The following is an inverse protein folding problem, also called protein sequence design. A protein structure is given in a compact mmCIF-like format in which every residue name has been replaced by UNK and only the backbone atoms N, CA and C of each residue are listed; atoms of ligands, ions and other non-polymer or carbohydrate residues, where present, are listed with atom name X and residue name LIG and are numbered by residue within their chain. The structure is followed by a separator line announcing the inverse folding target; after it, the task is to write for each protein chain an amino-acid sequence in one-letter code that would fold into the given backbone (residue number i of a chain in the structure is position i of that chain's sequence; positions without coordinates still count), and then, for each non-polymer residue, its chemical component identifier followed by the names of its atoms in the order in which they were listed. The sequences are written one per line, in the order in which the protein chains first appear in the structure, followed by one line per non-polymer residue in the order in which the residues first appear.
data_IF_752295481079
#
_entry.id   IF_752295481079
#
_cell.length_a   1.000
_cell.length_b   1.000
_cell.length_c   1.000
_cell.angle_alpha   90.00
_cell.angle_beta   90.00
_cell.angle_gamma   90.00
#
_symmetry.space_group_name_H-M   'P 1'
#
loop_
_entity.id
_entity.type
_entity.pdbx_description
1 polymer ?
#
# COMPACT_ATOMS: atom_id res chain seq x y z
N UNK A 1 -10.84 -109.32 -1.99
CA UNK A 1 -11.55 -108.33 -1.59
C UNK A 1 -10.55 -107.42 -0.68
N UNK A 2 -10.66 -106.19 -1.26
CA UNK A 2 -10.25 -104.56 -0.89
C UNK A 2 -9.41 -104.67 0.53
N UNK A 3 -8.61 -103.92 0.67
CA UNK A 3 -7.89 -102.78 1.26
C UNK A 3 -6.99 -101.78 1.06
N UNK A 4 -7.28 -100.59 1.39
CA UNK A 4 -7.01 -99.06 0.79
C UNK A 4 -5.38 -98.93 0.99
N UNK A 5 -4.96 -98.26 0.09
CA UNK A 5 -3.92 -97.61 0.41
C UNK A 5 -4.42 -95.51 0.39
N UNK A 6 -4.07 -95.08 1.49
CA UNK A 6 -4.19 -93.54 1.76
C UNK A 6 -3.21 -93.09 1.04
N UNK A 7 -3.27 -92.26 0.39
CA UNK A 7 -2.49 -91.33 -0.40
C UNK A 7 -2.79 -89.27 -0.01
N UNK A 8 -1.64 -88.77 0.42
CA UNK A 8 -2.02 -87.55 0.97
C UNK A 8 -2.03 -86.93 0.26
N UNK A 9 -2.82 -85.21 -0.23
CA UNK A 9 -2.63 -84.81 -1.13
C UNK A 9 -2.25 -83.03 -0.71
N UNK A 10 -0.81 -82.98 -0.27
CA UNK A 10 -0.23 -81.79 -0.25
C UNK A 10 -0.54 -80.28 -1.27
N UNK A 11 -1.63 -79.50 -0.57
CA UNK A 11 -1.61 -78.04 -1.46
C UNK A 11 -0.37 -77.31 -1.33
N UNK A 12 0.12 -76.95 -2.43
CA UNK A 12 1.38 -76.12 -2.44
C UNK A 12 0.73 -74.29 -2.81
N UNK A 13 0.47 -73.30 -1.49
CA UNK A 13 0.07 -71.99 -2.02
C UNK A 13 1.06 -71.41 -2.89
N UNK A 14 0.89 -71.04 -3.83
CA UNK A 14 2.06 -69.84 -4.24
C UNK A 14 1.10 -68.43 -3.88
N UNK A 15 1.65 -67.67 -3.08
CA UNK A 15 1.62 -66.12 -3.04
C UNK A 15 2.33 -65.83 -4.22
N UNK A 16 1.25 -64.37 -4.73
CA UNK A 16 2.29 -63.40 -5.92
C UNK A 16 3.12 -62.49 -5.45
N UNK A 17 4.52 -62.69 -5.91
CA UNK A 17 5.71 -61.72 -5.62
C UNK A 17 4.89 -60.15 -6.13
N UNK A 18 4.61 -59.41 -5.68
CA UNK A 18 4.71 -58.10 -6.07
C UNK A 18 6.23 -57.41 -5.80
N UNK A 19 6.21 -57.05 -7.71
CA UNK A 19 7.47 -56.10 -8.02
C UNK A 19 6.79 -54.58 -7.88
N UNK A 20 8.36 -53.66 -7.12
CA UNK A 20 7.70 -52.59 -6.64
C UNK A 20 8.04 -51.27 -8.02
N UNK A 21 6.70 -50.69 -8.10
CA UNK A 21 6.86 -50.00 -9.22
C UNK A 21 7.19 -48.40 -8.57
N UNK A 22 9.00 -48.19 -9.60
CA UNK A 22 10.06 -47.06 -9.36
C UNK A 22 8.56 -46.03 -9.43
N UNK A 23 8.39 -45.00 -8.32
CA UNK A 23 7.85 -43.82 -8.07
C UNK A 23 8.64 -43.08 -8.29
N UNK A 24 8.16 -42.36 -9.81
CA UNK A 24 8.88 -41.44 -10.96
C UNK A 24 9.15 -40.01 -9.71
N UNK A 25 10.02 -39.69 -9.46
CA UNK A 25 10.26 -38.49 -8.77
C UNK A 25 9.80 -37.27 -9.28
N UNK A 26 8.97 -36.70 -8.65
CA UNK A 26 7.82 -35.51 -9.49
C UNK A 26 9.34 -34.50 -9.25
N UNK A 27 9.81 -33.98 -10.39
CA UNK A 27 10.52 -32.98 -10.28
C UNK A 27 9.83 -31.71 -9.45
N UNK A 28 10.49 -31.30 -8.44
CA UNK A 28 9.73 -30.09 -8.37
C UNK A 28 9.55 -28.89 -9.04
N UNK A 29 8.18 -28.55 -9.78
CA UNK A 29 8.30 -27.06 -10.40
C UNK A 29 8.12 -26.33 -9.45
N UNK A 30 9.42 -25.65 -9.90
CA UNK A 30 9.92 -24.47 -8.96
C UNK A 30 8.84 -23.21 -9.34
N UNK A 31 8.00 -23.13 -8.15
CA UNK A 31 6.92 -21.83 -8.01
C UNK A 31 7.37 -20.84 -8.93
N UNK A 32 6.89 -21.14 -10.08
CA UNK A 32 7.02 -19.86 -10.91
C UNK A 32 6.85 -18.58 -10.07
N UNK A 33 7.65 -17.77 -9.66
CA UNK A 33 7.22 -16.42 -9.16
C UNK A 33 6.30 -15.76 -9.80
N UNK A 34 4.57 -15.63 -8.94
CA UNK A 34 3.53 -15.03 -9.59
C UNK A 34 4.27 -13.88 -10.23
N UNK A 35 4.06 -13.51 -10.84
CA UNK A 35 4.50 -12.55 -12.02
C UNK A 35 3.25 -11.31 -11.25
N UNK A 36 3.96 -10.31 -10.47
CA UNK A 36 2.89 -9.81 -9.24
C UNK A 36 2.38 -8.35 -10.15
N UNK A 37 0.75 -8.34 -9.81
CA UNK A 37 -0.48 -8.13 -10.41
C UNK A 37 0.11 -6.50 -10.32
N UNK A 38 0.41 -5.60 -11.46
CA UNK A 38 0.07 -4.08 -11.37
C UNK A 38 -0.86 -3.53 -10.28
N UNK A 39 -0.47 -2.44 -9.80
CA UNK A 39 -1.29 -1.68 -8.80
C UNK A 39 -2.43 -1.16 -9.05
N UNK A 40 -2.38 -0.87 -10.27
CA UNK A 40 -4.18 -0.73 -11.19
C UNK A 40 -3.28 -1.31 -12.45
N UNK A 41 -4.53 -1.11 -13.54
CA UNK A 41 -4.59 -1.50 -15.07
C UNK A 41 -3.81 0.53 -15.31
N UNK A 42 -2.40 0.56 -15.63
CA UNK A 42 -1.48 1.69 -16.43
C UNK A 42 -0.69 1.65 -15.92
N UNK A 43 -0.22 1.06 -14.98
CA UNK A 43 0.09 2.00 -13.39
C UNK A 43 1.84 1.78 -13.89
N UNK A 44 2.35 2.42 -14.23
CA UNK A 44 4.14 2.17 -14.30
C UNK A 44 4.90 2.99 -12.99
N UNK A 45 6.47 3.40 -13.74
CA UNK A 45 7.18 3.22 -12.54
C UNK A 45 7.68 2.32 -11.83
N UNK A 46 8.65 2.89 -10.67
CA UNK A 46 8.93 2.04 -9.66
C UNK A 46 8.32 0.89 -8.70
N UNK A 47 6.93 1.86 -8.51
CA UNK A 47 5.85 1.60 -7.83
C UNK A 47 4.69 0.67 -8.26
N UNK A 48 5.20 0.06 -9.69
CA UNK A 48 3.95 -0.28 -10.85
C UNK A 48 3.44 -1.13 -10.05
N UNK A 49 4.17 -2.07 -8.89
CA UNK A 49 3.33 -3.56 -9.01
C UNK A 49 3.16 -3.85 -6.95
N UNK A 50 3.47 -2.63 -6.67
CA UNK A 50 2.74 -2.37 -4.85
C UNK A 50 1.51 -2.57 -5.35
N UNK A 51 1.03 -3.41 -4.13
CA UNK A 51 -0.65 -4.14 -4.09
C UNK A 51 -1.44 -3.10 -3.29
N UNK A 52 -0.59 -1.91 -2.96
CA UNK A 52 -1.73 -1.03 -1.92
C UNK A 52 -2.52 -1.90 -0.33
N UNK A 53 -3.75 -1.57 -0.74
CA UNK A 53 -5.05 -1.98 0.15
C UNK A 53 -5.34 -3.58 -0.48
N UNK A 54 -5.10 -3.65 -1.67
CA UNK A 54 -5.31 -5.14 -2.27
C UNK A 54 -5.63 -6.36 -1.17
N UNK A 55 -6.81 -6.42 -1.34
CA UNK A 55 -7.33 -7.70 -0.70
C UNK A 55 -7.42 -7.35 1.04
N UNK A 56 -7.78 -6.20 0.92
CA UNK A 56 -7.66 -5.62 2.63
C UNK A 56 -9.19 -5.45 2.58
N UNK A 57 -9.40 -4.41 3.52
CA UNK A 57 -11.39 -4.52 4.34
C UNK A 57 -11.36 -3.04 3.25
N UNK A 58 -12.45 -2.82 2.83
CA UNK A 58 -13.12 -1.41 2.86
C UNK A 58 -13.58 -0.69 3.42
N UNK A 59 -12.96 0.56 3.99
CA UNK A 59 -13.10 1.33 5.17
C UNK A 59 -14.29 2.80 4.13
N UNK A 60 -15.02 3.04 4.65
CA UNK A 60 -15.81 4.12 3.92
C UNK A 60 -15.62 5.54 4.95
N UNK A 61 -15.02 6.60 3.99
CA UNK A 61 -15.20 8.02 4.68
C UNK A 61 -16.53 8.62 4.48
N UNK A 62 -17.33 8.99 5.32
CA UNK A 62 -18.86 8.94 5.54
C UNK A 62 -19.19 10.30 6.13
N UNK A 63 -17.67 11.16 7.01
CA UNK A 63 -18.04 12.53 7.11
C UNK A 63 -16.59 13.06 6.71
N UNK A 64 -17.39 14.78 6.74
CA UNK A 64 -16.10 15.39 6.60
C UNK A 64 -15.72 15.85 7.58
N UNK A 65 -15.98 15.54 8.58
CA UNK A 65 -14.95 16.18 9.88
C UNK A 65 -13.64 15.35 9.85
N UNK A 66 -12.55 16.80 10.06
CA UNK A 66 -11.00 16.10 10.41
C UNK A 66 -10.93 14.76 10.79
N UNK A 67 -11.61 14.47 11.95
CA UNK A 67 -11.54 13.60 13.38
C UNK A 67 -12.91 13.04 13.47
N UNK A 68 -12.65 12.14 14.08
CA UNK A 68 -13.67 11.04 14.84
C UNK A 68 -14.36 10.13 14.14
N UNK A 69 -15.70 9.34 14.32
CA UNK A 69 -16.51 8.20 13.46
C UNK A 69 -16.38 8.48 12.13
N UNK A 70 -15.88 7.46 11.31
CA UNK A 70 -16.36 8.07 9.96
C UNK A 70 -15.18 9.11 8.73
N UNK A 71 -14.42 9.12 9.73
CA UNK A 71 -13.64 10.10 9.14
C UNK A 71 -12.66 9.70 8.40
N UNK A 72 -11.61 10.75 7.39
CA UNK A 72 -10.46 9.95 6.57
C UNK A 72 -9.49 9.93 7.62
N UNK A 73 -9.07 10.30 8.50
CA UNK A 73 -8.17 10.12 9.59
C UNK A 73 -8.54 8.99 10.27
N UNK A 74 -9.75 8.32 10.61
CA UNK A 74 -10.18 7.19 11.33
C UNK A 74 -9.36 5.84 10.54
N UNK A 75 -10.30 6.31 8.74
CA UNK A 75 -9.51 5.28 7.90
C UNK A 75 -8.50 5.09 7.43
N UNK A 76 -7.60 6.37 7.72
CA UNK A 76 -5.90 6.22 7.53
C UNK A 76 -5.26 5.92 8.92
N UNK A 77 -5.98 5.56 10.14
CA UNK A 77 -4.90 5.23 11.34
C UNK A 77 -5.39 3.95 11.46
N UNK A 78 -6.71 3.18 10.66
CA UNK A 78 -6.52 2.01 10.99
C UNK A 78 -5.99 0.77 10.36
N UNK A 79 -5.54 -0.25 10.93
CA UNK A 79 -4.58 -1.52 11.17
C UNK A 79 -4.98 -2.03 9.94
N UNK A 80 -4.05 -2.59 9.78
CA UNK A 80 -3.90 -3.68 8.48
C UNK A 80 -4.62 -3.19 6.72
N UNK A 81 -4.28 -4.56 6.24
CA UNK A 81 -4.55 -3.92 4.66
C UNK A 81 -5.80 -3.66 4.67
N UNK A 82 -5.74 -2.20 3.84
CA UNK A 82 -7.49 -1.24 3.98
C UNK A 82 -7.30 -0.29 2.55
N UNK A 83 -8.64 -0.39 2.02
CA UNK A 83 -9.01 0.42 0.29
C UNK A 83 -9.93 1.17 1.15
N UNK A 84 -9.45 2.55 1.51
CA UNK A 84 -10.44 3.89 1.70
C UNK A 84 -11.18 4.26 0.91
N UNK A 85 -12.17 4.40 0.82
CA UNK A 85 -13.03 4.79 -0.03
C UNK A 85 -14.24 6.14 0.37
N UNK A 86 -14.89 6.82 -0.73
CA UNK A 86 -15.67 7.69 -0.22
C UNK A 86 -16.80 7.51 -0.42
N UNK A 87 -17.89 7.86 0.44
CA UNK A 87 -19.58 8.50 0.54
C UNK A 87 -19.66 9.32 0.39
N UNK A 88 -18.89 10.70 1.26
CA UNK A 88 -18.98 12.05 0.68
C UNK A 88 -17.74 13.13 0.20
N UNK A 89 -18.33 13.73 -0.15
CA UNK A 89 -17.08 14.88 -1.05
C UNK A 89 -17.62 16.35 -0.64
N UNK A 90 -16.42 17.08 -0.74
CA UNK A 90 -16.08 18.59 -0.05
C UNK A 90 -14.73 18.58 0.37
N UNK A 91 -14.74 19.81 1.25
CA UNK A 91 -13.18 20.13 1.91
C UNK A 91 -13.60 19.58 3.40
N UNK A 92 -12.48 19.22 3.24
CA UNK A 92 -11.90 18.37 4.99
C UNK A 92 -10.86 19.41 5.82
N UNK A 93 -10.95 20.05 6.41
CA UNK A 93 -10.13 20.79 7.29
C UNK A 93 -9.31 19.99 7.81
N UNK A 94 -8.37 19.72 8.04
CA UNK A 94 -7.25 19.08 9.26
C UNK A 94 -7.04 19.86 10.39
N UNK A 95 -7.52 21.01 10.67
CA UNK A 95 -7.32 21.76 11.47
C UNK A 95 -5.91 21.83 12.29
N UNK A 96 -4.90 22.05 11.16
CA UNK A 96 -3.55 22.04 11.29
C UNK A 96 -3.23 20.79 11.73
N UNK A 97 -3.29 19.88 11.49
CA UNK A 97 -2.67 18.59 11.50
C UNK A 97 -3.05 17.72 10.25
N UNK A 98 -1.75 17.26 10.46
CA UNK A 98 -1.11 16.73 9.19
C UNK A 98 -1.53 14.71 9.27
N UNK A 99 -2.02 14.07 8.32
CA UNK A 99 -2.72 13.00 8.61
C UNK A 99 -1.48 11.95 8.40
N UNK A 100 -1.14 10.87 9.37
CA UNK A 100 -0.02 10.12 9.07
C UNK A 100 -0.16 8.89 8.82
N UNK A 101 0.12 8.03 7.46
CA UNK A 101 -0.10 6.65 6.87
C UNK A 101 0.88 6.04 7.55
N UNK A 102 0.62 5.59 8.73
CA UNK A 102 1.96 5.06 9.51
C UNK A 102 1.85 3.13 9.25
N UNK A 103 0.46 3.14 9.02
CA UNK A 103 0.18 1.48 8.90
C UNK A 103 0.25 0.96 7.89
N UNK A 104 1.04 0.23 6.90
CA UNK A 104 1.15 -0.12 5.30
C UNK A 104 0.06 -1.17 4.81
N UNK A 105 0.03 -0.91 3.31
CA UNK A 105 -0.98 -1.53 2.75
C UNK A 105 -2.12 -1.26 2.39
N UNK A 106 -2.18 0.26 1.91
CA UNK A 106 -3.45 1.17 2.00
C UNK A 106 -3.60 1.59 0.84
N UNK A 107 -5.19 1.75 -0.06
CA UNK A 107 -5.28 2.82 -1.03
C UNK A 107 -6.21 3.77 -0.76
N UNK A 108 -6.01 4.89 -1.04
CA UNK A 108 -6.69 6.04 -0.39
C UNK A 108 -7.73 6.31 -2.42
N UNK A 109 -8.86 5.99 -2.76
CA UNK A 109 -9.29 5.72 -3.46
C UNK A 109 -10.25 6.54 -3.78
N UNK A 110 -9.39 8.40 -3.96
CA UNK A 110 -10.32 9.56 -3.94
C UNK A 110 -11.50 9.53 -5.18
N UNK A 111 -11.09 8.80 -6.40
CA UNK A 111 -12.22 8.93 -7.14
C UNK A 111 -13.43 8.23 -7.33
N UNK A 112 -14.00 7.49 -5.84
CA UNK A 112 -14.59 7.48 -5.54
C UNK A 112 -16.05 8.13 -4.78
N UNK A 113 -15.32 9.08 -4.23
CA UNK A 113 -15.58 10.48 -3.65
C UNK A 113 -17.12 10.80 -5.00
N UNK A 114 -17.99 11.48 -4.79
CA UNK A 114 -19.03 12.20 -5.17
C UNK A 114 -18.35 13.53 -5.08
N UNK A 115 -18.95 14.12 -6.37
CA UNK A 115 -18.80 15.53 -7.53
C UNK A 115 -19.17 16.26 -5.61
N UNK A 116 -17.75 17.11 -5.49
CA UNK A 116 -16.57 17.90 -6.50
C UNK A 116 -15.29 17.00 -6.29
N UNK A 117 -15.42 15.84 -5.67
CA UNK A 117 -14.33 15.14 -5.00
C UNK A 117 -14.17 15.55 -3.33
N UNK A 118 -12.77 15.12 -2.79
CA UNK A 118 -12.41 15.26 -1.37
C UNK A 118 -11.17 16.50 -1.88
N UNK A 119 -11.48 17.59 -0.96
CA UNK A 119 -10.03 18.35 -0.83
C UNK A 119 -9.95 18.75 0.69
N UNK A 120 -8.62 18.68 0.89
CA UNK A 120 -7.86 18.80 1.97
C UNK A 120 -7.23 19.97 2.53
N UNK A 121 -7.47 20.41 3.73
CA UNK A 121 -7.13 22.33 3.76
C UNK A 121 -6.22 22.11 5.47
N UNK A 122 -5.55 22.95 5.63
CA UNK A 122 -4.67 23.32 6.82
C UNK A 122 -4.48 22.51 7.65
N UNK A 123 -3.42 21.03 6.52
CA UNK A 123 -2.77 20.25 6.88
C UNK A 123 -1.91 19.61 5.50
N UNK A 124 -1.38 18.46 5.85
CA UNK A 124 -0.79 17.76 4.81
C UNK A 124 -1.11 16.16 5.18
N UNK A 125 -0.75 14.74 4.16
CA UNK A 125 -0.57 14.00 4.76
C UNK A 125 0.92 13.66 4.28
N UNK A 126 1.79 12.86 5.48
CA UNK A 126 2.62 12.36 5.66
C UNK A 126 2.70 10.83 5.30
N UNK A 127 3.53 10.11 4.70
CA UNK A 127 3.35 8.90 4.10
C UNK A 127 4.80 8.39 4.91
N UNK A 128 4.79 7.66 6.16
CA UNK A 128 5.48 6.75 6.73
C UNK A 128 5.29 5.10 6.89
N UNK A 129 5.49 4.45 5.76
CA UNK A 129 5.81 2.85 5.91
C UNK A 129 5.75 2.54 4.47
N UNK A 130 4.89 1.32 4.16
CA UNK A 130 5.01 1.14 2.79
C UNK A 130 3.74 0.56 1.78
N UNK A 131 4.05 0.05 0.84
CA UNK A 131 2.69 0.12 0.31
C UNK A 131 1.69 0.43 0.20
N UNK A 132 1.76 2.21 -0.68
CA UNK A 132 0.76 2.84 -0.14
C UNK A 132 0.65 3.44 -1.66
N UNK A 133 -0.58 3.57 -2.08
CA UNK A 133 -1.58 4.38 -3.27
C UNK A 133 -2.12 5.12 -2.91
N UNK A 134 -2.38 6.55 -3.42
CA UNK A 134 -3.10 7.50 -2.92
C UNK A 134 -3.30 8.17 -4.14
N UNK A 135 -4.57 8.55 -4.66
CA UNK A 135 -4.95 8.67 -5.74
C UNK A 135 -6.20 9.83 -5.66
N UNK A 136 -5.97 10.71 -6.93
CA UNK A 136 -7.87 11.38 -7.23
C UNK A 136 -8.30 12.55 -5.86
N UNK A 137 -7.16 12.67 -4.99
CA UNK A 137 -7.75 13.99 -4.40
C UNK A 137 -6.86 14.74 -4.43
N UNK A 138 -7.66 16.16 -3.28
CA UNK A 138 -6.72 17.11 -3.42
C UNK A 138 -6.09 18.00 -2.11
N UNK A 139 -4.81 18.56 -2.18
CA UNK A 139 -4.38 18.75 -0.80
C UNK A 139 -4.03 19.89 -1.02
N UNK A 140 -4.29 21.04 -0.03
CA UNK A 140 -3.96 22.54 0.01
C UNK A 140 -3.79 23.13 1.25
N UNK A 141 -2.51 22.39 1.77
CA UNK A 141 -2.42 22.79 3.26
C UNK A 141 -2.89 24.40 3.45
N UNK A 142 -1.89 25.63 2.85
CA UNK A 142 -1.85 27.03 3.18
C UNK A 142 -1.10 27.39 4.30
N UNK A 143 -1.06 28.48 4.20
CA UNK A 143 -0.50 29.20 5.87
C UNK A 143 -1.39 28.83 7.08
N UNK A 144 -2.44 27.76 6.56
CA UNK A 144 -3.28 27.71 8.03
C UNK A 144 -3.43 28.50 9.13
N UNK A 145 -3.64 29.85 8.61
CA UNK A 145 -4.26 30.88 9.43
C UNK A 145 -2.78 31.37 10.20
N UNK A 146 -1.38 31.16 9.80
CA UNK A 146 -0.53 31.22 10.89
C UNK A 146 0.33 32.21 9.69
N UNK A 147 0.94 32.76 11.05
CA UNK A 147 2.25 34.17 10.22
C UNK A 147 2.86 33.85 9.76
N UNK A 148 3.45 35.15 8.80
CA UNK A 148 5.14 34.78 8.03
C UNK A 148 6.08 34.22 9.04
N UNK A 149 7.10 33.15 8.35
CA UNK A 149 7.90 32.80 9.32
C UNK A 149 7.92 32.49 10.84
N UNK A 150 6.50 31.82 10.88
CA UNK A 150 6.11 31.07 11.71
C UNK A 150 6.34 29.83 12.32
N UNK A 151 6.80 29.09 11.25
CA UNK A 151 7.72 27.50 11.26
C UNK A 151 6.28 26.82 11.43
N UNK A 152 5.48 26.84 10.62
CA UNK A 152 4.53 26.12 10.28
C UNK A 152 4.66 25.65 8.43
N UNK A 153 5.37 24.42 8.75
CA UNK A 153 6.41 23.65 7.42
C UNK A 153 5.75 22.56 7.13
N UNK A 154 4.60 22.97 6.03
CA UNK A 154 3.30 21.59 6.05
C UNK A 154 3.39 21.34 3.99
N UNK A 155 3.80 19.98 3.85
CA UNK A 155 3.72 19.58 2.82
C UNK A 155 2.47 19.31 2.39
N UNK A 156 2.17 19.22 1.14
CA UNK A 156 0.58 18.71 0.56
C UNK A 156 0.46 16.87 0.44
N UNK A 157 1.91 16.73 0.57
CA UNK A 157 1.94 15.31 0.69
C UNK A 157 3.44 14.72 0.64
N UNK A 158 4.25 14.28 1.80
CA UNK A 158 5.70 13.46 1.87
C UNK A 158 5.27 12.58 1.79
N UNK A 159 6.84 12.14 1.68
CA UNK A 159 7.30 10.60 2.07
C UNK A 159 8.26 10.48 3.06
N UNK A 160 8.27 9.60 3.70
CA UNK A 160 9.38 10.05 4.84
C UNK A 160 9.47 8.83 5.31
N UNK A 161 11.10 8.40 4.69
CA UNK A 161 11.26 7.27 4.64
C UNK A 161 10.44 5.77 4.34
N UNK A 162 9.77 6.02 3.41
CA UNK A 162 8.93 5.42 2.89
C UNK A 162 9.03 4.37 1.63
N UNK A 163 8.35 3.73 1.00
CA UNK A 163 8.95 2.76 0.04
C UNK A 163 7.65 1.88 -0.62
N UNK A 164 7.91 1.59 -1.89
CA UNK A 164 6.87 0.89 -2.95
C UNK A 164 5.44 2.09 -2.61
N UNK A 165 5.18 3.12 -2.94
CA UNK A 165 4.76 4.19 -2.73
C UNK A 165 4.16 4.57 -4.60
N UNK A 166 3.11 5.00 -4.21
CA UNK A 166 2.02 5.22 -6.03
C UNK A 166 1.30 6.75 -5.18
N UNK A 167 2.01 8.15 -5.60
CA UNK A 167 0.82 9.14 -5.80
C UNK A 167 0.46 9.70 -7.12
N UNK A 168 -0.55 9.23 -7.43
CA UNK A 168 -1.31 9.83 -8.62
C UNK A 168 -2.80 10.22 -8.66
N UNK A 169 -2.63 11.12 -10.07
CA UNK A 169 -3.96 11.86 -10.27
C UNK A 169 -4.19 12.74 -9.10
N UNK A 170 -3.23 13.38 -8.20
CA UNK A 170 -3.89 14.12 -7.10
C UNK A 170 -3.53 15.55 -7.68
N UNK A 171 -4.04 16.50 -6.84
CA UNK A 171 -4.07 18.10 -7.43
C UNK A 171 -3.26 18.36 -5.89
N UNK A 172 -2.00 18.94 -6.04
CA UNK A 172 -1.09 19.72 -4.77
C UNK A 172 -1.00 20.92 -4.98
N UNK A 173 -1.41 21.60 -3.98
CA UNK A 173 -1.02 23.29 -4.62
C UNK A 173 -0.77 23.54 -3.00
N UNK A 174 -0.52 24.94 -2.99
CA UNK A 174 0.06 25.78 -1.79
C UNK A 174 0.85 25.08 -0.11
N UNK A 175 1.21 23.99 -0.33
CA UNK A 175 2.38 24.11 0.31
C UNK A 175 3.29 24.99 0.82
N UNK A 176 3.30 25.06 2.18
CA UNK A 176 4.31 26.07 2.61
C UNK A 176 5.80 25.96 2.55
N UNK A 177 6.28 24.27 2.63
CA UNK A 177 7.52 23.88 2.60
C UNK A 177 7.44 23.15 0.77
N UNK A 178 7.13 22.13 0.81
CA UNK A 178 6.89 21.00 0.09
C UNK A 178 5.55 20.55 -1.07
N UNK A 179 4.96 20.88 -2.04
CA UNK A 179 3.49 20.02 -2.61
C UNK A 179 3.86 18.87 -2.95
N UNK A 180 5.00 18.48 -3.10
CA UNK A 180 4.83 16.78 -3.17
C UNK A 180 6.77 16.65 -2.86
N UNK A 181 7.15 15.66 -1.64
CA UNK A 181 8.13 15.37 -1.60
C UNK A 181 8.37 13.94 -1.49
N UNK A 182 9.89 13.40 -1.42
CA UNK A 182 10.30 12.19 -0.94
C UNK A 182 11.61 12.07 -0.36
N UNK A 183 11.34 12.29 0.99
CA UNK A 183 12.68 12.69 1.98
C UNK A 183 12.67 11.51 2.80
N UNK A 184 13.59 11.18 3.44
CA UNK A 184 14.18 10.38 4.60
C UNK A 184 15.44 11.22 5.36
N UNK A 185 16.02 10.35 6.32
CA UNK A 185 17.64 10.11 6.74
C UNK A 185 18.36 9.80 6.04
N UNK A 186 19.64 10.79 5.36
CA UNK A 186 20.82 10.74 4.75
C UNK A 186 21.62 9.68 5.07
N UNK A 187 22.12 9.07 5.74
CA UNK A 187 23.20 8.57 6.51
C UNK A 187 22.58 7.73 7.65
N UNK A 188 21.80 6.33 7.19
CA UNK A 188 21.70 5.77 8.33
C UNK A 188 22.64 4.35 8.20
N UNK A 189 23.39 4.76 7.93
CA UNK A 189 24.16 3.43 8.22
C UNK A 189 26.28 4.03 7.52
N UNK A 190 26.74 2.68 6.79
CA UNK A 190 28.23 3.33 6.87
C UNK A 190 28.42 2.74 5.20
N UNK A 191 27.37 2.17 4.50
CA UNK A 191 27.44 2.02 2.98
C UNK A 191 26.48 2.74 2.19
N UNK A 192 26.55 2.77 0.91
CA UNK A 192 25.33 3.65 0.07
C UNK A 192 24.04 3.00 0.07
N UNK A 193 24.03 1.62 0.14
CA UNK A 193 23.13 1.18 -0.46
C UNK A 193 22.17 1.03 1.39
N UNK A 194 22.91 1.25 2.13
CA UNK A 194 22.32 1.62 3.56
C UNK A 194 21.57 2.83 3.84
N UNK A 195 22.45 3.88 3.09
CA UNK A 195 21.56 5.24 2.82
C UNK A 195 20.77 5.26 1.93
N UNK A 196 20.45 4.53 0.63
CA UNK A 196 19.47 4.31 0.25
C UNK A 196 18.15 3.64 0.99
N UNK A 197 18.38 2.42 1.63
CA UNK A 197 17.13 1.79 2.11
C UNK A 197 16.67 2.36 3.46
N UNK A 198 17.34 3.56 4.09
CA UNK A 198 17.10 4.59 5.06
C UNK A 198 16.05 6.02 4.10
N UNK A 199 16.33 6.36 3.21
CA UNK A 199 15.86 7.15 2.74
C UNK A 199 13.99 6.53 1.79
N UNK A 200 13.61 7.43 1.56
CA UNK A 200 12.03 7.01 0.45
C UNK A 200 12.64 6.44 -0.55
N UNK A 201 12.42 5.26 -1.29
CA UNK A 201 12.74 4.51 -2.30
C UNK A 201 11.68 3.86 -3.22
N UNK A 202 12.09 3.33 -4.01
CA UNK A 202 10.59 2.92 -5.03
C UNK A 202 9.33 3.68 -4.76
N UNK A 203 9.67 5.14 -5.52
CA UNK A 203 8.06 5.86 -5.58
C UNK A 203 8.02 6.07 -7.00
N UNK A 204 6.93 6.53 -7.44
CA UNK A 204 6.05 6.82 -8.50
C UNK A 204 5.31 8.12 -8.22
N UNK A 205 5.46 9.26 -8.85
CA UNK A 205 4.44 10.20 -8.65
C UNK A 205 4.12 10.23 -10.48
N UNK A 206 2.69 10.22 -10.58
CA UNK A 206 2.30 10.08 -11.99
C UNK A 206 1.07 11.17 -12.14
N UNK A 207 0.77 12.09 -13.08
CA UNK A 207 -0.36 12.39 -13.35
C UNK A 207 -1.01 13.08 -12.85
N UNK A 208 0.02 13.74 -11.51
CA UNK A 208 -0.29 14.80 -10.31
C UNK A 208 -0.43 16.03 -11.44
N UNK A 209 -1.41 17.22 -10.60
CA UNK A 209 -1.51 18.64 -10.93
C UNK A 209 -0.41 18.78 -9.64
N UNK A 210 0.52 19.93 -9.86
CA UNK A 210 1.73 20.45 -8.70
C UNK A 210 2.12 22.01 -8.86
N UNK A 211 1.33 22.78 -8.28
CA UNK A 211 1.24 24.35 -8.75
C UNK A 211 1.28 24.94 -7.93
N UNK A 212 1.70 26.38 -8.00
CA UNK A 212 1.11 27.28 -6.75
C UNK A 212 1.80 27.39 -5.33
N UNK A 213 3.20 26.53 -5.08
CA UNK A 213 3.59 26.44 -3.77
C UNK A 213 4.20 28.14 -3.37
N UNK A 214 3.73 28.27 -1.69
CA UNK A 214 4.03 29.61 -1.26
C UNK A 214 5.43 29.72 -0.80
N UNK A 215 5.65 30.83 -1.84
CA UNK A 215 7.29 31.04 -1.47
C UNK A 215 6.94 32.38 -0.52
N UNK A 216 6.36 33.00 -0.35
CA UNK A 216 6.04 33.81 1.08
C UNK A 216 5.32 33.73 2.23
N UNK A 217 5.40 32.49 2.83
CA UNK A 217 4.63 31.77 3.47
C UNK A 217 5.34 31.89 4.82
N UNK A 218 4.43 30.62 5.65
CA UNK A 218 5.03 30.45 7.11
C UNK A 218 6.17 29.85 7.49
N UNK A 219 6.75 28.95 6.15
CA UNK A 219 8.36 28.67 6.59
C UNK A 219 9.37 29.51 6.01
#
# INVERSE_FOLDING_TARGET
MTFARLAALAAALLLPIATPVPSRAQTPVAAAAEAALPAFPGALGWAARTPGGRGGRIIRVTTLDGEGPGSLREAIEADGPRIVVFEVGGVIDLNRKTLKIASPFITIAGQTAPSPGVTLIRGGIDIGGHDVIVQHIRVRPGSAEQGWMSGWDEDSISTQAAWNVIVDHCSLEWGTDENLSASGPRFTGSTPEEWRAGTSHNITFSNNLIAESLAYSTH
#
